data_IF_127520341630
#
_entry.id   IF_127520341630
#
_cell.length_a   1.000
_cell.length_b   1.000
_cell.length_c   1.000
_cell.angle_alpha   90.00
_cell.angle_beta   90.00
_cell.angle_gamma   90.00
#
_symmetry.space_group_name_H-M   'P 1'
#
loop_
_entity.id
_entity.type
_entity.pdbx_description
1 polymer ?
#
# COMPACT_ATOMS: atom_id res chain seq x y z
N UNK A 1 16.90 12.24 -35.00
CA UNK A 1 17.10 11.53 -33.13
C UNK A 1 15.71 11.94 -32.42
N UNK A 2 14.61 11.85 -33.11
CA UNK A 2 12.86 12.68 -32.65
C UNK A 2 11.93 11.50 -31.84
N UNK A 3 12.59 10.18 -32.12
CA UNK A 3 11.53 9.58 -31.81
C UNK A 3 11.38 9.12 -30.45
N UNK A 4 12.72 9.19 -29.58
CA UNK A 4 12.75 8.55 -28.42
C UNK A 4 12.46 9.92 -27.25
N UNK A 5 12.61 11.11 -27.77
CA UNK A 5 11.95 11.83 -26.94
C UNK A 5 10.50 11.82 -26.37
N UNK A 6 9.67 11.66 -27.24
CA UNK A 6 8.36 11.53 -27.35
C UNK A 6 7.93 10.45 -26.49
N UNK A 7 8.83 9.09 -26.83
CA UNK A 7 7.67 8.03 -26.18
C UNK A 7 8.66 8.28 -24.31
N UNK A 8 9.38 8.92 -24.20
CA UNK A 8 10.07 9.18 -22.93
C UNK A 8 8.62 10.09 -22.04
N UNK A 9 8.82 11.30 -23.21
CA UNK A 9 7.17 12.01 -22.43
C UNK A 9 5.94 11.10 -22.45
N UNK A 10 5.78 10.27 -22.84
CA UNK A 10 4.30 9.97 -23.18
C UNK A 10 4.76 8.49 -21.95
N UNK A 11 5.61 8.24 -21.42
CA UNK A 11 6.21 7.15 -19.99
C UNK A 11 5.97 8.04 -18.90
N UNK A 12 6.50 8.90 -19.04
CA UNK A 12 6.59 9.94 -17.80
C UNK A 12 4.99 10.22 -17.54
N UNK A 13 4.42 11.26 -18.54
CA UNK A 13 3.09 11.37 -18.57
C UNK A 13 1.83 10.37 -17.76
N UNK A 14 2.25 8.73 -18.43
CA UNK A 14 1.19 7.88 -18.28
C UNK A 14 1.78 7.48 -16.69
N UNK A 15 3.07 7.28 -16.36
CA UNK A 15 3.62 6.96 -15.15
C UNK A 15 3.14 8.07 -13.95
N UNK A 16 2.87 9.13 -14.59
CA UNK A 16 2.25 10.80 -13.69
C UNK A 16 0.82 10.62 -13.63
N UNK A 17 0.34 10.13 -14.33
CA UNK A 17 -1.51 9.76 -14.11
C UNK A 17 -1.30 8.54 -13.32
N UNK A 18 -1.40 7.35 -13.54
CA UNK A 18 -1.03 6.68 -12.62
C UNK A 18 -0.66 6.73 -11.24
N UNK A 19 0.38 7.39 -10.83
CA UNK A 19 0.61 7.95 -9.50
C UNK A 19 -0.44 8.68 -9.02
N UNK A 20 -1.00 9.81 -9.99
CA UNK A 20 -2.71 10.47 -9.21
C UNK A 20 -3.57 9.71 -9.18
N UNK A 21 -3.69 8.85 -9.85
CA UNK A 21 -4.77 7.50 -9.53
C UNK A 21 -4.56 6.97 -8.26
N UNK A 22 -3.16 6.15 -8.36
CA UNK A 22 -2.95 5.64 -6.93
C UNK A 22 -3.21 6.21 -5.78
N UNK A 23 -2.86 8.09 -5.75
CA UNK A 23 -2.89 8.71 -4.96
C UNK A 23 -4.64 8.66 -4.65
N UNK A 24 -4.99 9.55 -5.75
CA UNK A 24 -6.51 9.45 -5.39
C UNK A 24 -7.27 8.33 -5.24
N UNK A 25 -7.49 7.16 -4.94
CA UNK A 25 -7.28 5.42 -4.97
C UNK A 25 -7.14 5.39 -3.32
N UNK A 26 -5.94 5.54 -2.90
CA UNK A 26 -5.48 5.89 -1.81
C UNK A 26 -6.08 6.57 -0.84
N UNK A 27 -6.39 8.29 -1.29
CA UNK A 27 -7.39 8.76 -0.90
C UNK A 27 -8.61 8.76 -0.86
N UNK A 28 -9.40 7.94 -1.42
CA UNK A 28 -10.69 7.60 -1.79
C UNK A 28 -10.89 6.21 -0.36
N UNK A 29 -9.76 5.51 -0.96
CA UNK A 29 -9.88 3.94 0.54
C UNK A 29 -9.33 4.71 2.00
N UNK A 30 -8.79 5.24 1.49
CA UNK A 30 -7.73 6.05 3.18
C UNK A 30 -8.43 7.24 3.58
N UNK A 31 -9.12 7.88 2.73
CA UNK A 31 -10.29 9.23 3.33
C UNK A 31 -11.32 8.62 4.27
N UNK A 32 -12.12 7.61 4.37
CA UNK A 32 -12.86 7.15 4.72
C UNK A 32 -12.05 6.46 6.40
N UNK A 33 -11.33 5.88 6.40
CA UNK A 33 -10.21 5.41 7.70
C UNK A 33 -9.10 6.98 8.30
N UNK A 34 -8.75 7.44 7.57
CA UNK A 34 -7.70 8.57 7.83
C UNK A 34 -8.19 9.89 7.86
N UNK A 35 -7.66 10.48 8.77
CA UNK A 35 -8.05 11.61 9.21
C UNK A 35 -7.17 12.93 8.35
N UNK A 36 -7.34 14.36 8.44
CA UNK A 36 -6.68 15.16 7.65
C UNK A 36 -5.33 15.00 7.02
N UNK A 37 -4.63 14.15 8.23
CA UNK A 37 -2.46 14.30 8.02
C UNK A 37 -2.22 12.94 7.45
N UNK A 38 -3.39 11.90 7.63
CA UNK A 38 -3.21 10.90 6.43
C UNK A 38 -3.19 10.71 4.95
N UNK A 39 -4.12 11.92 4.92
CA UNK A 39 -4.34 12.47 3.40
C UNK A 39 -3.46 13.50 3.19
N UNK A 40 -2.89 13.98 3.91
CA UNK A 40 -1.46 14.98 3.26
C UNK A 40 -0.62 13.85 3.18
N UNK A 41 -0.21 13.28 3.97
CA UNK A 41 0.99 12.06 3.88
C UNK A 41 0.83 11.62 2.36
N UNK A 42 -0.66 10.45 2.42
CA UNK A 42 -0.20 10.04 1.40
C UNK A 42 -0.60 10.97 -0.17
N UNK A 43 -0.81 11.80 0.02
CA UNK A 43 -0.40 13.34 -1.32
C UNK A 43 1.23 13.38 -1.23
N UNK A 44 1.53 13.36 -0.32
CA UNK A 44 3.68 13.26 -0.37
C UNK A 44 4.17 12.55 -0.63
N UNK A 45 3.58 11.39 -0.73
CA UNK A 45 4.27 10.27 -0.99
C UNK A 45 3.20 8.83 -1.72
N UNK A 46 3.33 9.05 -3.17
CA UNK A 46 2.52 8.62 -3.72
C UNK A 46 2.56 7.05 -4.17
N UNK A 47 3.60 6.42 -3.52
CA UNK A 47 3.73 5.24 -3.24
C UNK A 47 3.46 4.21 -2.13
N UNK A 48 2.70 5.35 -0.78
CA UNK A 48 2.08 5.22 0.58
C UNK A 48 0.77 4.82 -0.15
N UNK A 49 0.14 5.13 -0.63
CA UNK A 49 -1.37 4.66 -1.45
C UNK A 49 -1.12 3.71 -2.18
N UNK A 50 -0.12 3.34 -3.03
CA UNK A 50 -0.33 1.95 -3.57
C UNK A 50 0.18 0.74 -2.40
N UNK A 51 1.03 1.01 -1.80
CA UNK A 51 1.49 0.55 -0.64
C UNK A 51 -0.03 -0.16 0.36
N UNK A 52 -0.62 0.74 0.54
CA UNK A 52 -1.78 0.75 1.49
C UNK A 52 -2.97 0.20 0.69
N UNK A 53 -3.05 0.41 -0.86
CA UNK A 53 -3.84 -0.39 -1.62
C UNK A 53 -3.95 -1.98 -1.60
N UNK A 54 -2.40 -2.06 -1.64
CA UNK A 54 -2.01 -3.77 -1.83
C UNK A 54 -2.31 -4.62 -0.50
N UNK A 55 -1.98 -3.90 0.90
CA UNK A 55 -2.21 -4.57 1.70
C UNK A 55 -3.16 -4.63 2.29
N UNK A 56 -4.66 -3.52 1.63
CA UNK A 56 -5.85 -3.74 2.31
C UNK A 56 -6.67 -4.58 1.13
N UNK A 57 -5.96 -4.85 -0.12
CA UNK A 57 -6.38 -5.74 -0.68
C UNK A 57 -6.43 -7.25 -0.58
N UNK A 58 -5.13 -7.43 -0.22
CA UNK A 58 -4.48 -8.43 0.76
C UNK A 58 -5.40 -9.14 1.41
N UNK A 59 -5.90 -8.23 2.41
CA UNK A 59 -6.46 -8.53 3.69
C UNK A 59 -7.74 -8.84 3.73
N UNK A 60 -8.44 -7.87 2.73
CA UNK A 60 -9.95 -8.10 2.19
C UNK A 60 -10.18 -10.01 1.57
N UNK A 61 -9.35 -9.56 0.67
CA UNK A 61 -9.80 -11.17 0.21
C UNK A 61 -9.34 -12.00 0.95
N UNK A 62 -8.71 -12.32 1.90
CA UNK A 62 -8.04 -13.15 3.29
C UNK A 62 -9.20 -13.05 3.96
N UNK A 63 -9.80 -12.28 4.20
CA UNK A 63 -10.85 -11.90 4.67
C UNK A 63 -12.55 -12.44 4.21
N UNK A 64 -12.76 -12.12 2.84
CA UNK A 64 -13.58 -12.85 2.07
C UNK A 64 -13.24 -14.53 1.32
N UNK A 65 -11.77 -14.70 1.92
CA UNK A 65 -11.58 -16.21 1.70
C UNK A 65 -10.68 -16.94 2.59
N UNK A 66 -11.51 -17.21 4.18
CA UNK A 66 -10.53 -17.57 4.79
C UNK A 66 -9.52 -18.65 4.56
N UNK A 67 -10.31 -19.60 3.73
CA UNK A 67 -9.55 -21.17 3.48
C UNK A 67 -8.57 -21.34 2.61
N UNK A 68 -8.14 -19.87 1.84
CA UNK A 68 -7.70 -19.93 0.77
C UNK A 68 -6.10 -19.49 1.20
N UNK A 69 -5.71 -20.42 0.76
CA UNK A 69 -4.00 -20.79 0.97
C UNK A 69 -2.71 -19.99 0.23
N UNK A 70 -2.91 -18.98 -0.05
CA UNK A 70 -2.03 -17.87 -1.07
C UNK A 70 -0.23 -17.96 -0.23
N UNK A 71 0.47 -18.36 -0.88
CA UNK A 71 2.17 -17.74 -0.46
C UNK A 71 1.93 -16.47 -0.44
N UNK A 72 2.94 -16.05 0.88
CA UNK A 72 3.48 -14.95 1.04
C UNK A 72 4.54 -14.43 0.50
N UNK A 73 4.05 -14.17 -1.41
CA UNK A 73 5.33 -13.97 -2.13
C UNK A 73 4.16 -13.01 -3.34
N UNK A 74 5.16 -12.32 -3.70
CA UNK A 74 5.19 -11.37 -4.63
C UNK A 74 4.32 -11.91 -6.01
N UNK A 75 4.84 -13.25 -6.53
CA UNK A 75 4.12 -13.52 -7.89
C UNK A 75 2.50 -14.62 -7.55
N UNK A 76 2.64 -15.23 -6.04
CA UNK A 76 0.99 -15.41 -5.89
C UNK A 76 0.07 -14.62 -5.42
N UNK A 77 0.51 -13.22 -4.88
CA UNK A 77 -0.16 -12.34 -4.54
C UNK A 77 -0.42 -11.60 -5.90
N UNK A 78 0.22 -11.50 -6.77
CA UNK A 78 0.03 -11.24 -8.28
C UNK A 78 -1.36 -11.72 -9.41
N UNK A 79 -0.86 -13.23 -9.22
CA UNK A 79 -2.06 -13.80 -9.14
C UNK A 79 -3.46 -13.69 -8.89
N UNK A 80 -3.39 -13.44 -7.93
CA UNK A 80 -5.00 -13.35 -7.36
C UNK A 80 -5.38 -12.16 -7.59
N UNK A 81 -4.15 -10.86 -7.55
CA UNK A 81 -4.57 -9.71 -7.65
C UNK A 81 -5.22 -9.07 -9.02
N UNK A 82 -4.33 -9.46 -10.11
CA UNK A 82 -4.44 -9.68 -11.43
C UNK A 82 -6.19 -9.09 -11.84
N UNK A 83 -7.15 -9.64 -11.19
CA UNK A 83 -8.74 -10.28 -11.15
C UNK A 83 -9.03 -9.17 -10.35
N UNK A 84 -8.43 -8.97 -9.06
CA UNK A 84 -9.26 -8.81 -8.17
C UNK A 84 -9.88 -6.77 -8.41
N UNK A 85 -10.58 -6.85 -7.51
CA UNK A 85 -11.59 -5.53 -7.80
C UNK A 85 -12.13 -4.93 -5.89
N UNK A 86 -11.03 -4.13 -5.73
CA UNK A 86 -11.42 -3.76 -3.91
C UNK A 86 -13.04 -3.15 -3.86
N UNK A 87 -13.36 -3.27 -2.87
CA UNK A 87 -14.88 -2.56 -2.41
C UNK A 87 -15.88 -2.32 -3.88
N UNK A 88 -15.52 -3.40 -4.95
CA UNK A 88 -16.27 -3.46 -6.31
C UNK A 88 -15.97 -2.20 -7.30
N UNK A 89 -14.95 -1.05 -7.19
CA UNK A 89 -14.79 -0.11 -7.95
C UNK A 89 -13.10 0.35 -8.17
N UNK A 90 -12.27 -0.35 -7.01
CA UNK A 90 -10.79 -0.17 -7.51
C UNK A 90 -10.80 -1.55 -7.93
N UNK A 91 -10.11 -1.28 -9.38
CA UNK A 91 -9.37 -2.44 -9.82
C UNK A 91 -8.09 -2.81 -9.70
N UNK A 92 -7.41 -3.33 -9.19
CA UNK A 92 -6.29 -4.08 -8.53
C UNK A 92 -4.92 -4.35 -9.41
N UNK A 93 -6.15 -4.62 -10.75
CA UNK A 93 -4.69 -5.18 -12.09
C UNK A 93 -3.93 -3.92 -12.17
N UNK A 94 -3.81 -2.50 -11.91
CA UNK A 94 -2.91 -1.72 -12.49
C UNK A 94 -1.80 -1.52 -11.59
N UNK A 95 -2.03 -2.41 -10.02
CA UNK A 95 -0.49 -3.07 -9.79
C UNK A 95 -0.50 -4.36 -9.76
N UNK A 96 -0.43 -4.86 -10.84
CA UNK A 96 0.21 -5.94 -11.69
C UNK A 96 0.68 -5.57 -13.00
N UNK A 97 2.17 -5.99 -12.63
CA UNK A 97 2.60 -6.20 -13.71
C UNK A 97 3.40 -7.18 -14.46
N UNK A 98 3.69 -8.00 -15.82
CA UNK A 98 4.27 -9.02 -15.76
C UNK A 98 4.54 -10.16 -14.69
N UNK A 99 3.12 -10.41 -14.30
CA UNK A 99 2.73 -11.55 -13.24
C UNK A 99 3.46 -11.12 -11.84
N UNK A 100 3.36 -10.01 -11.59
CA UNK A 100 4.14 -9.84 -10.35
C UNK A 100 3.35 -8.10 -9.76
N UNK A 101 3.61 -7.98 -8.23
CA UNK A 101 3.12 -6.51 -7.95
C UNK A 101 4.10 -5.29 -8.37
N UNK A 102 3.72 -4.67 -8.21
CA UNK A 102 4.28 -3.10 -8.47
C UNK A 102 3.89 -2.10 -7.80
N UNK A 103 4.42 -0.99 -7.52
CA UNK A 103 4.09 -0.08 -6.61
C UNK A 103 3.56 1.18 -7.95
N UNK A 104 3.02 2.34 -7.36
CA UNK A 104 2.64 3.64 -8.01
C UNK A 104 4.00 4.34 -9.06
N UNK A 105 5.01 3.89 -9.04
CA UNK A 105 6.32 3.88 -9.65
C UNK A 105 6.45 2.81 -11.00
N UNK A 106 5.72 1.94 -10.61
CA UNK A 106 5.65 0.42 -11.57
C UNK A 106 7.43 -0.32 -11.12
N UNK A 107 7.51 -0.20 -10.03
CA UNK A 107 8.70 -0.79 -9.34
C UNK A 107 8.33 -1.84 -8.66
N UNK A 108 8.64 -2.96 -9.07
CA UNK A 108 8.26 -4.09 -7.75
C UNK A 108 8.58 -4.04 -6.23
N UNK A 109 7.29 -4.70 -5.54
CA UNK A 109 7.61 -4.82 -4.48
C UNK A 109 8.04 -5.70 -3.57
N UNK A 110 8.34 -5.44 -2.61
CA UNK A 110 8.49 -6.65 -1.60
C UNK A 110 7.56 -7.49 -0.81
N UNK A 111 6.76 -8.81 -1.35
CA UNK A 111 5.66 -9.42 0.23
C UNK A 111 6.51 -10.52 0.88
N UNK A 112 6.28 -10.50 2.24
CA UNK A 112 6.51 -11.25 3.13
C UNK A 112 5.30 -11.43 4.32
N UNK A 113 5.52 -12.14 5.23
CA UNK A 113 4.86 -12.39 6.22
C UNK A 113 5.53 -12.39 7.36
N UNK A 114 4.91 -10.89 8.27
CA UNK A 114 5.17 -10.53 9.03
C UNK A 114 4.89 -11.76 10.31
N UNK A 115 5.85 -11.28 11.41
CA UNK A 115 5.45 -12.29 12.66
C UNK A 115 4.19 -12.44 13.02
N UNK A 116 3.54 -11.87 12.92
CA UNK A 116 2.25 -11.63 13.62
C UNK A 116 1.60 -12.37 12.47
N UNK A 117 1.92 -12.72 11.58
CA UNK A 117 1.28 -13.77 10.36
C UNK A 117 0.13 -12.82 9.71
N UNK A 118 0.33 -11.85 9.32
CA UNK A 118 0.06 -10.58 8.42
C UNK A 118 0.36 -10.45 7.11
N UNK A 119 0.18 -9.85 5.99
CA UNK A 119 1.51 -9.50 4.99
C UNK A 119 1.48 -8.36 5.14
N UNK A 120 3.58 -8.16 4.96
CA UNK A 120 3.85 -6.48 4.77
C UNK A 120 4.55 -6.53 3.23
N UNK A 121 4.07 -5.26 3.15
CA UNK A 121 4.19 -4.81 1.57
C UNK A 121 5.59 -3.59 1.93
N UNK A 122 6.91 -4.13 0.39
CA UNK A 122 7.68 -3.12 0.63
C UNK A 122 7.51 -2.80 -0.93
N UNK A 123 8.04 -1.31 -0.55
CA UNK A 123 8.21 -0.64 -1.90
C UNK A 123 9.44 0.46 -2.05
N UNK A 124 10.53 0.24 -2.59
CA UNK A 124 11.37 0.69 -2.86
C UNK A 124 11.37 2.26 -3.78
N UNK A 125 10.00 2.78 -4.09
CA UNK A 125 9.68 4.15 -4.29
C UNK A 125 10.04 4.05 -5.77
N UNK A 126 10.41 5.77 -5.64
CA UNK A 126 10.96 6.20 -7.23
C UNK A 126 12.15 5.78 -7.59
N UNK A 127 13.13 5.50 -7.15
CA UNK A 127 14.87 5.17 -7.13
C UNK A 127 14.51 3.52 -7.79
N UNK A 128 13.81 2.70 -7.14
CA UNK A 128 13.76 1.04 -7.52
C UNK A 128 14.66 0.31 -6.42
N UNK A 129 15.52 1.12 -5.35
CA UNK A 129 16.35 0.50 -4.72
C UNK A 129 16.00 0.63 -3.28
N UNK A 130 15.97 -0.45 -2.46
CA UNK A 130 15.60 -0.76 -0.75
C UNK A 130 16.91 0.00 -0.37
N UNK A 131 16.61 0.52 0.67
CA UNK A 131 17.30 0.81 1.59
C UNK A 131 17.85 2.76 1.90
N UNK A 132 16.92 2.73 1.02
CA UNK A 132 16.91 4.50 1.02
C UNK A 132 15.75 5.20 1.81
N UNK A 133 15.56 6.27 1.56
CA UNK A 133 14.55 7.40 2.11
C UNK A 133 13.59 7.15 0.93
N UNK A 134 13.54 6.72 0.16
CA UNK A 134 12.11 6.88 -0.89
C UNK A 134 11.49 5.36 -0.38
N UNK A 135 12.09 4.55 0.26
CA UNK A 135 11.67 3.23 0.96
C UNK A 135 9.89 3.24 1.59
N UNK A 136 9.23 2.83 1.42
CA UNK A 136 8.20 3.05 2.13
C UNK A 136 7.40 1.12 2.76
N UNK A 137 6.99 0.94 3.51
CA UNK A 137 6.43 -0.65 3.79
C UNK A 137 4.94 -0.16 4.74
N UNK A 138 4.32 -1.34 4.70
CA UNK A 138 2.92 -1.03 5.17
C UNK A 138 3.35 -1.09 6.75
N UNK A 139 4.44 -1.37 7.32
CA UNK A 139 4.40 -1.01 8.63
C UNK A 139 4.53 0.45 9.33
N UNK A 140 5.55 1.42 8.88
CA UNK A 140 5.36 2.42 8.31
C UNK A 140 3.75 3.02 8.09
N UNK A 141 3.12 2.66 6.86
CA UNK A 141 1.99 3.01 7.56
C UNK A 141 0.91 3.08 8.47
N UNK A 142 1.11 2.04 9.02
CA UNK A 142 -0.19 1.13 10.37
C UNK A 142 0.74 2.35 11.64
N UNK A 143 2.39 2.68 11.67
CA UNK A 143 2.55 3.33 12.88
C UNK A 143 1.80 5.18 12.45
N UNK A 144 1.58 5.25 11.49
CA UNK A 144 0.92 6.76 10.82
C UNK A 144 -0.14 6.82 11.02
N UNK A 145 -0.44 5.98 10.96
CA UNK A 145 -2.45 5.70 10.87
C UNK A 145 -2.86 5.34 12.61
N UNK A 146 -2.15 4.72 13.02
CA UNK A 146 -1.98 4.04 14.65
C UNK A 146 -2.24 5.68 15.42
N UNK A 147 -1.04 5.99 15.33
CA UNK A 147 -0.95 7.38 16.39
C UNK A 147 -2.12 8.38 15.64
N UNK A 148 -3.07 8.27 14.75
CA UNK A 148 -4.06 9.01 14.39
C UNK A 148 -5.14 8.54 14.96
N UNK A 149 -5.55 7.46 15.05
CA UNK A 149 -6.19 6.43 15.27
C UNK A 149 -6.63 6.50 17.00
N UNK A 150 -5.41 6.84 17.90
CA UNK A 150 -4.87 7.30 19.18
C UNK A 150 -5.49 8.30 19.92
N UNK A 151 -6.64 9.12 18.97
CA UNK A 151 -7.27 10.38 19.78
C UNK A 151 -8.07 9.96 20.65
N UNK A 152 -8.56 8.61 21.24
CA UNK A 152 -9.21 8.72 22.01
C UNK A 152 -7.74 8.24 23.43
N UNK A 153 -8.31 9.56 24.60
CA UNK A 153 -6.66 9.10 25.18
C UNK A 153 -6.74 7.22 25.89
N UNK A 154 -5.93 6.87 25.41
CA UNK A 154 -5.22 5.64 26.42
C UNK A 154 -5.07 6.23 27.82
N UNK A 155 -5.45 6.55 28.73
CA UNK A 155 -5.26 6.65 29.88
C UNK A 155 -4.98 5.11 30.30
N UNK A 156 -3.57 4.56 29.77
CA UNK A 156 -3.01 3.78 30.05
C UNK A 156 -2.55 3.48 31.45
N UNK A 157 -2.77 4.44 32.42
CA UNK A 157 -2.30 4.46 33.83
C UNK A 157 -3.23 3.38 34.57
N UNK A 158 -2.21 2.11 34.37
CA UNK A 158 -3.04 1.19 35.70
C UNK A 158 -2.94 1.45 36.52
N UNK A 159 -4.42 1.71 37.61
CA UNK A 159 -4.11 1.91 38.83
C UNK A 159 -3.22 0.69 39.52
N UNK A 160 -2.72 0.97 40.30
CA UNK A 160 -2.18 0.07 41.11
C UNK A 160 -3.05 -1.00 42.26
N UNK A 161 -3.18 -1.91 42.17
CA UNK A 161 -3.95 -3.19 42.52
C UNK A 161 -3.95 -2.70 44.35
N UNK A 162 -5.02 -3.02 44.23
CA UNK A 162 -5.15 -2.72 46.16
C UNK A 162 -4.95 -3.98 47.07
N UNK A 163 -3.91 -3.84 47.93
CA UNK A 163 -2.97 -4.65 48.56
C UNK A 163 -3.82 -5.96 49.53
N UNK A 164 -3.69 -6.89 49.18
CA UNK A 164 -4.43 -7.82 50.40
C UNK A 164 -4.74 -7.50 51.71
#
# INVERSE_FOLDING_TARGET
MKKGCIVALIVAGVVALLAIIAVVIGVVVAGKKLGEGGLEFLSKAPNAGAVFALETAIEEYRRQNPDAQVAATNEAWAEVLKDYKMGGATDMSQFVKDGKLVDAFQKEVGVSQGPDGKIVITSPGKDGILGNEDDVTSEMLKDLVGDKMDGAPSTGETPPAPAP
#
